data_IF_779964613099
#
_entry.id   IF_779964613099
#
_cell.length_a   1.000
_cell.length_b   1.000
_cell.length_c   1.000
_cell.angle_alpha   90.00
_cell.angle_beta   90.00
_cell.angle_gamma   90.00
#
_symmetry.space_group_name_H-M   'P 1'
#
loop_
_entity.id
_entity.type
_entity.pdbx_description
1 polymer ?
#
# COMPACT_ATOMS: atom_id res chain seq x y z
N UNK A 1 -53.36 12.32 -14.21
CA UNK A 1 -51.90 13.23 -14.07
C UNK A 1 -51.23 13.29 -12.92
N UNK A 2 -51.70 14.07 -11.62
CA UNK A 2 -51.07 14.12 -10.95
C UNK A 2 -50.03 12.55 -10.16
N UNK A 3 -51.24 11.46 -10.12
CA UNK A 3 -50.64 10.25 -9.58
C UNK A 3 -49.45 9.84 -10.27
N UNK A 4 -49.37 9.99 -11.34
CA UNK A 4 -47.79 9.79 -12.55
C UNK A 4 -46.27 10.29 -12.50
N UNK A 5 -46.82 12.09 -11.74
CA UNK A 5 -45.84 12.49 -11.43
C UNK A 5 -44.77 12.74 -10.33
N UNK A 6 -46.21 11.94 -9.07
CA UNK A 6 -45.76 11.38 -7.88
C UNK A 6 -44.79 10.21 -7.77
N UNK A 7 -45.13 9.50 -8.69
CA UNK A 7 -44.04 8.30 -9.14
C UNK A 7 -43.07 7.67 -9.98
N UNK A 8 -43.04 9.32 -11.03
CA UNK A 8 -41.77 9.93 -11.47
C UNK A 8 -40.70 10.11 -9.77
N UNK A 9 -41.00 10.95 -9.42
CA UNK A 9 -40.47 11.87 -8.17
C UNK A 9 -39.90 10.77 -7.82
N UNK A 10 -40.56 9.87 -7.11
CA UNK A 10 -39.80 8.72 -5.95
C UNK A 10 -38.94 8.37 -6.84
N UNK A 11 -39.07 7.44 -7.84
CA UNK A 11 -37.98 6.87 -9.50
C UNK A 11 -36.77 7.81 -9.08
N UNK A 12 -37.47 8.86 -9.48
CA UNK A 12 -35.58 10.01 -9.81
C UNK A 12 -35.11 10.02 -8.16
N UNK A 13 -35.35 10.29 -6.86
CA UNK A 13 -35.20 9.75 -5.56
C UNK A 13 -34.24 8.79 -5.55
N UNK A 14 -34.84 7.62 -5.89
CA UNK A 14 -33.95 6.33 -5.70
C UNK A 14 -33.13 6.01 -6.38
N UNK A 15 -32.45 6.60 -7.55
CA UNK A 15 -31.80 6.29 -8.57
C UNK A 15 -30.67 7.47 -8.11
N UNK A 16 -30.86 8.96 -7.34
CA UNK A 16 -29.66 9.83 -7.15
C UNK A 16 -29.38 9.22 -5.57
N UNK A 17 -29.80 8.09 -5.05
CA UNK A 17 -29.42 7.72 -3.83
C UNK A 17 -28.43 6.54 -3.53
N UNK A 18 -28.45 5.79 -5.04
CA UNK A 18 -27.43 4.82 -4.90
C UNK A 18 -26.39 4.18 -5.25
N UNK A 19 -25.65 5.99 -5.96
CA UNK A 19 -24.41 5.93 -6.59
C UNK A 19 -23.31 6.44 -5.50
N UNK A 20 -23.71 6.58 -4.43
CA UNK A 20 -22.90 6.86 -3.32
C UNK A 20 -22.08 6.27 -2.83
N UNK A 21 -22.19 4.73 -3.01
CA UNK A 21 -22.54 3.44 -1.98
C UNK A 21 -20.81 2.77 -1.97
N UNK A 22 -19.91 3.18 -3.19
CA UNK A 22 -19.03 2.62 -3.80
C UNK A 22 -17.38 2.78 -3.14
N UNK A 23 -17.41 3.56 -2.50
CA UNK A 23 -16.47 3.74 -1.68
C UNK A 23 -16.55 3.17 -0.57
N UNK A 24 -15.94 1.87 -0.89
CA UNK A 24 -16.04 1.27 0.35
C UNK A 24 -14.69 2.05 1.22
N UNK A 25 -15.17 2.03 2.62
CA UNK A 25 -14.57 2.73 3.22
C UNK A 25 -13.31 1.82 3.91
N UNK A 26 -11.92 2.05 3.44
CA UNK A 26 -10.83 1.26 3.95
C UNK A 26 -10.98 1.64 5.34
N UNK A 27 -11.83 2.06 6.24
CA UNK A 27 -11.23 1.74 8.00
C UNK A 27 -9.90 1.40 8.47
N UNK A 28 -9.58 2.52 9.05
CA UNK A 28 -8.19 1.96 10.00
C UNK A 28 -8.43 0.38 9.95
N UNK A 29 -7.30 -0.23 9.43
CA UNK A 29 -7.04 -1.63 9.18
C UNK A 29 -5.59 -2.02 9.93
N UNK A 30 -5.71 -2.89 10.96
CA UNK A 30 -4.28 -3.76 11.28
C UNK A 30 -4.18 -4.82 11.83
N UNK A 31 -3.01 -5.35 11.40
CA UNK A 31 -3.04 -6.71 11.68
C UNK A 31 -1.52 -7.55 11.89
N UNK A 32 -1.77 -8.50 11.65
CA UNK A 32 -0.58 -9.76 12.00
C UNK A 32 -0.26 -10.94 11.08
N UNK A 33 1.00 -10.92 10.35
CA UNK A 33 0.86 -12.07 9.70
C UNK A 33 2.60 -12.73 9.89
N UNK A 34 2.28 -13.97 10.85
CA UNK A 34 3.00 -14.73 10.68
C UNK A 34 3.61 -15.83 9.65
N UNK A 35 4.87 -15.75 9.63
CA UNK A 35 5.78 -16.29 9.10
C UNK A 35 6.49 -17.21 8.93
N UNK A 36 5.83 -18.24 8.81
CA UNK A 36 6.87 -19.72 7.97
C UNK A 36 7.65 -19.99 7.37
N UNK A 37 8.95 -20.52 7.60
CA UNK A 37 9.94 -21.20 6.86
C UNK A 37 10.32 -22.44 7.49
N UNK A 38 10.30 -23.30 6.12
CA UNK A 38 10.53 -25.06 6.30
C UNK A 38 9.47 -25.13 7.39
N UNK A 39 8.25 -25.10 7.30
CA UNK A 39 7.48 -25.52 8.83
C UNK A 39 7.76 -24.99 9.94
N UNK A 40 8.74 -24.28 10.04
CA UNK A 40 8.83 -23.48 11.48
C UNK A 40 8.14 -21.60 11.36
N UNK A 41 7.61 -21.03 12.91
CA UNK A 41 7.99 -19.76 12.72
C UNK A 41 9.11 -19.36 12.53
N UNK A 42 9.38 -18.23 11.65
CA UNK A 42 10.33 -17.84 10.81
C UNK A 42 10.10 -16.06 11.78
N UNK A 43 9.12 -15.65 11.91
CA UNK A 43 9.08 -14.44 12.42
C UNK A 43 7.66 -13.87 12.06
N UNK A 44 7.09 -12.33 12.01
CA UNK A 44 5.96 -12.06 11.47
C UNK A 44 6.52 -10.59 10.60
N UNK A 45 5.24 -10.11 10.45
CA UNK A 45 4.73 -8.79 10.42
C UNK A 45 3.40 -7.81 10.66
N UNK A 46 3.72 -6.70 11.64
CA UNK A 46 2.75 -6.06 12.23
C UNK A 46 2.18 -4.61 11.05
N UNK A 47 1.17 -4.84 10.84
CA UNK A 47 0.52 -3.52 9.67
C UNK A 47 -0.42 -2.99 10.40
N UNK A 48 -0.37 -1.82 9.83
CA UNK A 48 -1.23 -0.71 10.05
C UNK A 48 -2.16 -0.27 8.50
N UNK A 49 -2.62 -0.16 8.34
CA UNK A 49 -3.25 0.91 7.06
C UNK A 49 -4.29 2.25 8.08
N UNK A 50 -4.21 3.03 7.95
CA UNK A 50 -5.09 4.39 8.35
C UNK A 50 -5.06 5.57 6.61
N UNK A 51 -6.52 5.94 6.63
CA UNK A 51 -7.08 7.07 5.44
C UNK A 51 -6.97 8.41 6.57
N UNK A 52 -6.39 9.07 6.08
CA UNK A 52 -6.46 10.61 6.62
C UNK A 52 -6.13 11.61 5.59
N UNK A 53 -7.04 12.86 5.44
CA UNK A 53 -6.44 13.98 4.70
C UNK A 53 -6.46 13.83 3.29
N UNK A 54 -6.77 12.96 2.77
CA UNK A 54 -7.13 12.36 1.01
C UNK A 54 -5.96 11.09 0.75
N UNK A 55 -4.91 10.82 1.87
CA UNK A 55 -4.18 9.72 1.60
C UNK A 55 -4.68 8.51 2.73
N UNK A 56 -3.67 7.34 1.94
CA UNK A 56 -3.25 5.84 2.77
C UNK A 56 -2.35 6.01 2.82
N UNK A 57 -1.89 5.90 4.05
CA UNK A 57 -1.13 5.83 4.93
C UNK A 57 -0.61 4.30 5.42
N UNK A 58 0.02 3.37 4.57
CA UNK A 58 0.55 2.00 5.04
C UNK A 58 1.67 1.66 6.06
N UNK A 59 1.84 1.59 7.35
CA UNK A 59 2.96 1.27 8.30
C UNK A 59 3.21 -0.48 8.40
N UNK A 60 4.45 -0.94 8.26
CA UNK A 60 4.55 -2.11 8.29
C UNK A 60 6.10 -2.44 8.81
N UNK A 61 5.79 -3.03 9.55
CA UNK A 61 7.39 -3.54 11.16
C UNK A 61 7.02 -5.34 10.63
N UNK A 62 8.72 -5.83 9.77
CA UNK A 62 8.65 -7.10 9.78
C UNK A 62 9.77 -7.54 10.83
N UNK A 63 9.69 -8.71 11.44
CA UNK A 63 11.21 -9.38 11.95
C UNK A 63 10.22 -10.82 11.56
N UNK A 64 11.42 -11.08 11.04
CA UNK A 64 11.86 -12.52 10.31
C UNK A 64 13.53 -13.03 10.86
N UNK A 65 14.10 -14.60 11.32
CA UNK A 65 15.09 -15.13 11.35
C UNK A 65 14.67 -16.02 10.41
N UNK A 66 15.81 -16.10 9.48
CA UNK A 66 15.84 -17.63 8.40
C UNK A 66 17.40 -17.64 8.42
N UNK A 67 17.17 -19.25 9.07
CA UNK A 67 18.53 -19.67 8.94
C UNK A 67 19.53 -18.99 10.15
N UNK A 68 20.58 -18.34 10.26
CA UNK A 68 21.16 -17.42 11.07
C UNK A 68 21.08 -16.00 10.78
N UNK A 69 20.18 -15.13 9.76
CA UNK A 69 20.11 -14.38 9.68
C UNK A 69 19.18 -13.61 9.81
N UNK A 70 19.09 -12.62 10.93
CA UNK A 70 17.86 -11.72 11.50
C UNK A 70 17.62 -10.55 10.35
N UNK A 71 16.32 -10.29 10.23
CA UNK A 71 15.61 -9.26 9.26
C UNK A 71 14.80 -8.63 9.76
N UNK A 72 15.09 -7.62 10.13
CA UNK A 72 14.17 -5.99 10.57
C UNK A 72 13.86 -5.44 9.39
N UNK A 73 12.60 -4.79 9.20
CA UNK A 73 12.23 -4.21 8.13
C UNK A 73 11.25 -3.38 9.04
N UNK A 74 11.20 -1.85 8.86
CA UNK A 74 9.99 -0.99 8.88
C UNK A 74 9.85 0.10 7.88
N UNK A 75 8.40 0.31 7.85
CA UNK A 75 8.03 0.72 6.35
C UNK A 75 6.83 1.47 6.99
N UNK A 76 6.72 3.01 5.72
CA UNK A 76 5.90 3.97 5.84
C UNK A 76 5.49 4.29 4.62
N UNK A 77 5.00 3.55 3.80
CA UNK A 77 3.94 3.84 2.50
C UNK A 77 2.78 4.98 2.31
N UNK A 78 2.93 5.92 1.89
CA UNK A 78 2.30 7.07 1.41
C UNK A 78 1.51 6.84 -0.12
N UNK A 79 0.45 6.68 -0.16
CA UNK A 79 -0.30 6.55 -0.98
C UNK A 79 -1.54 7.95 -1.64
N UNK A 80 -1.79 8.04 -2.52
CA UNK A 80 -3.24 8.78 -3.13
C UNK A 80 -4.29 8.13 -2.50
N UNK A 81 -5.34 8.86 -2.85
CA UNK A 81 -6.67 7.97 -2.64
C UNK A 81 -7.24 6.93 -3.87
N UNK A 82 -6.27 6.93 -4.96
CA UNK A 82 -6.20 5.83 -6.22
C UNK A 82 -5.34 4.87 -6.24
N UNK A 83 -4.24 4.82 -4.68
CA UNK A 83 -3.56 4.18 -4.70
C UNK A 83 -2.29 4.05 -5.39
N UNK A 84 -2.01 5.33 -5.96
CA UNK A 84 -0.58 5.67 -6.44
C UNK A 84 0.13 6.30 -5.29
N UNK A 85 1.41 5.90 -5.18
CA UNK A 85 2.78 5.97 -4.61
C UNK A 85 3.19 7.53 -4.44
N UNK A 86 3.25 8.25 -3.12
CA UNK A 86 3.77 8.99 -3.15
C UNK A 86 5.04 9.30 -2.27
N UNK A 87 5.56 8.28 -1.53
CA UNK A 87 6.30 8.31 -0.67
C UNK A 87 6.73 7.15 0.22
N UNK A 88 7.82 6.71 0.17
CA UNK A 88 8.24 5.45 0.76
C UNK A 88 9.06 5.77 1.71
N UNK A 89 9.60 5.48 2.81
CA UNK A 89 10.56 5.34 3.80
C UNK A 89 10.71 3.87 4.35
N UNK A 90 11.69 3.36 4.29
CA UNK A 90 11.88 2.07 4.16
C UNK A 90 13.45 2.23 5.53
N UNK A 91 13.40 1.33 6.44
CA UNK A 91 14.58 1.46 7.39
C UNK A 91 14.60 0.15 7.61
N UNK A 92 15.79 -0.66 7.90
CA UNK A 92 15.74 -2.00 8.26
C UNK A 92 17.09 -2.48 8.80
N UNK A 93 17.40 -3.44 9.06
CA UNK A 93 18.74 -4.64 9.28
C UNK A 93 18.51 -5.74 8.76
N UNK A 94 19.51 -6.41 7.40
CA UNK A 94 19.51 -7.45 7.80
C UNK A 94 21.25 -7.86 8.55
N UNK A 95 20.74 -9.09 9.18
CA UNK A 95 22.15 -8.89 10.16
C UNK A 95 22.50 -8.16 10.91
N UNK A 96 23.68 -7.58 10.42
CA UNK A 96 24.44 -6.84 11.31
C UNK A 96 24.43 -5.25 10.28
N UNK A 97 24.15 -5.20 8.90
CA UNK A 97 24.20 -4.24 8.11
C UNK A 97 22.44 -2.93 7.96
N UNK A 98 22.78 -1.73 8.49
CA UNK A 98 21.93 -1.09 8.57
C UNK A 98 21.65 -0.22 7.11
N UNK A 99 20.17 -0.56 6.79
CA UNK A 99 19.72 0.16 5.23
C UNK A 99 18.54 1.02 5.55
N UNK A 100 18.81 2.44 4.95
CA UNK A 100 17.79 3.22 5.00
C UNK A 100 17.28 3.90 3.86
N UNK A 101 15.88 3.66 3.33
CA UNK A 101 15.78 4.19 1.76
C UNK A 101 14.45 5.19 2.07
N UNK A 102 14.76 6.38 0.99
CA UNK A 102 13.86 7.41 1.10
C UNK A 102 13.36 7.45 -0.11
N UNK A 103 12.25 7.12 -0.75
CA UNK A 103 11.72 7.44 -1.76
C UNK A 103 10.80 8.32 -2.50
N UNK A 104 10.79 9.27 -3.16
CA UNK A 104 9.66 9.99 -3.83
C UNK A 104 9.37 10.03 -5.10
N UNK A 105 8.15 9.78 -5.36
CA UNK A 105 7.23 9.45 -6.26
C UNK A 105 7.23 10.58 -6.85
N UNK A 106 7.25 10.72 -7.92
CA UNK A 106 7.02 11.75 -9.02
C UNK A 106 6.56 10.97 -10.65
N UNK A 107 5.30 11.92 -10.70
CA UNK A 107 4.62 11.44 -11.88
C UNK A 107 5.25 10.75 -13.21
N UNK A 108 6.58 10.64 -13.27
CA UNK A 108 7.20 9.90 -14.52
C UNK A 108 8.47 9.31 -13.86
N UNK A 109 8.70 9.20 -12.40
CA UNK A 109 10.10 8.79 -11.80
C UNK A 109 10.02 8.56 -10.50
N UNK A 110 10.57 7.30 -10.01
CA UNK A 110 11.23 7.67 -8.28
C UNK A 110 12.55 7.92 -8.36
N UNK A 111 12.53 8.61 -7.11
CA UNK A 111 14.36 9.34 -6.63
C UNK A 111 14.35 8.39 -5.26
N UNK A 112 15.12 7.68 -5.42
CA UNK A 112 15.70 6.87 -4.34
C UNK A 112 17.08 7.76 -3.42
N UNK A 113 16.72 7.76 -2.13
CA UNK A 113 17.72 8.18 -1.36
C UNK A 113 18.17 6.85 -0.56
N UNK A 114 19.55 6.18 -0.38
CA UNK A 114 19.82 4.98 -0.09
C UNK A 114 20.63 5.38 1.15
N UNK A 115 21.07 5.13 2.05
CA UNK A 115 21.97 5.06 3.10
C UNK A 115 22.19 3.33 3.39
N UNK A 116 23.40 2.99 3.25
CA UNK A 116 24.02 1.75 3.66
C UNK A 116 24.96 1.27 4.29
N UNK A 117 25.32 1.40 5.34
CA UNK A 117 26.42 1.46 6.11
C UNK A 117 27.59 2.91 5.91
N UNK A 118 27.14 3.67 6.36
CA UNK A 118 27.36 4.84 6.03
C UNK A 118 27.91 5.79 4.67
N UNK A 119 27.72 4.83 3.46
CA UNK A 119 27.87 5.55 2.32
C UNK A 119 26.07 5.89 1.72
N UNK A 120 26.15 6.86 1.50
CA UNK A 120 24.90 7.33 0.61
C UNK A 120 25.29 7.32 -0.85
N UNK A 121 24.02 6.92 -1.51
CA UNK A 121 23.76 7.14 -2.60
C UNK A 121 22.32 7.56 -3.59
N UNK A 122 21.99 8.64 -4.19
CA UNK A 122 20.68 9.00 -4.78
C UNK A 122 20.92 8.31 -5.99
N UNK A 123 19.49 7.75 -6.61
CA UNK A 123 19.10 6.97 -7.57
C UNK A 123 18.17 7.79 -8.09
N UNK A 124 17.49 7.82 -9.78
CA UNK A 124 16.57 7.99 -10.10
C UNK A 124 16.08 6.88 -11.48
N UNK A 125 14.96 6.28 -11.08
CA UNK A 125 14.40 5.37 -11.98
C UNK A 125 12.96 5.94 -12.85
N UNK A 126 12.78 5.67 -14.01
CA UNK A 126 11.99 6.53 -15.05
C UNK A 126 10.73 5.26 -14.12
N UNK A 127 9.50 6.19 -14.09
CA UNK A 127 8.15 5.15 -14.06
C UNK A 127 7.41 5.15 -14.90
N UNK A 128 6.65 4.43 -15.10
CA UNK A 128 5.44 4.23 -15.71
C UNK A 128 3.98 4.62 -15.41
N UNK A 129 3.04 5.71 -15.58
CA UNK A 129 1.74 5.66 -14.45
C UNK A 129 1.43 4.58 -13.95
N UNK A 130 0.93 3.02 -14.51
CA UNK A 130 0.49 2.30 -14.34
C UNK A 130 1.32 1.38 -13.81
N UNK A 131 2.76 1.80 -13.48
CA UNK A 131 3.85 0.84 -12.70
C UNK A 131 3.31 0.87 -11.01
N UNK A 132 3.25 -0.77 -10.64
CA UNK A 132 3.24 -0.91 -9.56
C UNK A 132 4.84 -1.29 -8.69
N UNK A 133 4.78 -0.44 -7.58
CA UNK A 133 5.44 -0.87 -6.34
C UNK A 133 5.56 -2.00 -5.90
N UNK A 134 6.31 -2.57 -5.58
CA UNK A 134 6.47 -3.97 -4.80
C UNK A 134 7.75 -3.98 -3.86
N UNK A 135 7.32 -3.20 -2.85
CA UNK A 135 8.26 -2.90 -1.99
C UNK A 135 9.12 -4.42 -1.39
N UNK A 136 10.34 -4.57 -1.78
CA UNK A 136 10.78 -5.92 -1.10
C UNK A 136 11.00 -5.99 -0.20
N UNK A 137 10.86 -7.86 0.40
CA UNK A 137 10.33 -7.94 1.64
C UNK A 137 9.85 -7.65 2.91
N UNK A 138 8.29 -7.28 2.45
CA UNK A 138 7.31 -7.26 3.47
C UNK A 138 5.90 -7.86 2.71
N UNK A 139 5.04 -8.47 3.11
CA UNK A 139 4.27 -9.01 2.66
C UNK A 139 2.51 -8.33 1.96
N UNK A 140 1.98 -7.48 3.27
CA UNK A 140 1.09 -7.00 3.57
C UNK A 140 1.26 -5.73 2.17
N UNK A 141 1.89 -5.04 1.77
CA UNK A 141 1.68 -4.23 0.81
C UNK A 141 1.39 -4.43 -0.86
N UNK A 142 1.17 -5.99 -0.76
CA UNK A 142 1.06 -6.78 -2.15
C UNK A 142 -0.26 -7.06 -2.45
N UNK A 143 -1.16 -7.12 -0.48
CA UNK A 143 -2.47 -7.49 -0.36
C UNK A 143 -3.23 -6.34 -0.45
N UNK A 144 -2.55 -5.03 -0.28
CA UNK A 144 -3.37 -3.54 -0.72
C UNK A 144 -3.78 -3.43 -1.63
N UNK A 145 -2.13 -3.64 -2.54
CA UNK A 145 -1.91 -3.40 -4.03
C UNK A 145 -3.22 -4.12 -4.78
N UNK A 146 -3.38 -5.46 -4.60
CA UNK A 146 -4.31 -5.86 -5.46
C UNK A 146 -5.73 -5.51 -5.19
N UNK A 147 -6.38 -4.51 -4.03
CA UNK A 147 -7.14 -3.24 -4.22
C UNK A 147 -7.27 -2.20 -5.13
N UNK A 148 -6.04 -1.81 -5.97
CA UNK A 148 -5.29 -0.79 -6.81
C UNK A 148 -6.16 -2.12 -8.32
N UNK A 149 -5.73 -3.01 -8.25
CA UNK A 149 -6.01 -3.91 -9.67
C UNK A 149 -7.31 -4.55 -9.80
N UNK A 150 -8.34 -3.64 -10.25
CA UNK A 150 -9.48 -4.51 -10.51
C UNK A 150 -9.42 -5.58 -11.78
N UNK A 151 -8.86 -6.40 -11.57
CA UNK A 151 -8.77 -7.54 -12.42
C UNK A 151 -10.33 -8.07 -13.18
N UNK A 152 -11.41 -7.52 -12.57
CA UNK A 152 -12.47 -7.65 -13.76
C UNK A 152 -12.14 -6.55 -15.15
N UNK A 153 -12.39 -5.24 -14.70
CA UNK A 153 -11.98 -4.47 -15.82
C UNK A 153 -11.38 -4.10 -16.81
N UNK A 154 -10.00 -5.26 -16.54
CA UNK A 154 -8.83 -5.11 -17.48
C UNK A 154 -8.48 -6.89 -18.85
N UNK A 155 -9.79 -7.41 -18.65
CA UNK A 155 -9.93 -8.55 -19.02
C UNK A 155 -11.04 -8.96 -20.51
N UNK A 156 -10.87 -7.32 -20.71
CA UNK A 156 -11.53 -7.31 -22.41
C UNK A 156 -10.26 -6.74 -23.56
#
# INVERSE_FOLDING_TARGET
MKKCFLILMILSVCLLGSSISLFSQITDESGKFIIYYSEREAGFENYSVSISDGKIRLKDQAQLRVMEMDFIVNMDLILDTLFSPESLNMNGKVHQEAYQVSTQFLESKAINHIAEDGDTSTTEVPMHEDALMLPNGLFYPYALLVKRYDFEKRGK
#
